data_IF_965365729641
#
_entry.id   IF_965365729641
#
_cell.length_a   1.000
_cell.length_b   1.000
_cell.length_c   1.000
_cell.angle_alpha   90.00
_cell.angle_beta   90.00
_cell.angle_gamma   90.00
#
_symmetry.space_group_name_H-M   'P 1'
#
loop_
_entity.id
_entity.type
_entity.pdbx_description
1 polymer ?
#
# COMPACT_ATOMS: atom_id res chain seq x y z
N UNK A 1 3.28 11.76 21.70
CA UNK A 1 2.06 11.39 20.30
C UNK A 1 1.60 10.12 20.73
N UNK A 2 0.07 10.22 20.37
CA UNK A 2 -0.73 8.67 21.00
C UNK A 2 0.08 7.68 19.54
N UNK A 3 -0.03 6.41 19.97
CA UNK A 3 -0.06 5.95 18.72
C UNK A 3 -1.12 5.84 17.84
N UNK A 4 -2.22 6.65 18.16
CA UNK A 4 -3.44 6.72 17.08
C UNK A 4 -2.97 7.50 16.06
N UNK A 5 -2.06 8.66 16.03
CA UNK A 5 -1.65 8.99 14.85
C UNK A 5 -0.71 8.45 13.56
N UNK A 6 0.04 7.35 13.84
CA UNK A 6 0.64 6.44 13.02
C UNK A 6 -0.03 5.26 12.31
N UNK A 7 -1.57 4.65 13.68
CA UNK A 7 -2.25 3.80 13.27
C UNK A 7 -3.39 4.97 11.50
N UNK A 8 -3.29 6.01 12.18
CA UNK A 8 -4.36 6.85 11.14
C UNK A 8 -3.91 6.46 9.81
N UNK A 9 -2.27 7.01 9.97
CA UNK A 9 -2.01 7.26 8.67
C UNK A 9 -1.66 6.03 8.08
N UNK A 10 -0.85 4.85 8.61
CA UNK A 10 -1.15 3.66 7.91
C UNK A 10 -2.60 2.97 6.72
N UNK A 11 -3.47 3.58 7.86
CA UNK A 11 -4.91 3.18 7.67
C UNK A 11 -5.28 3.99 6.35
N UNK A 12 -4.97 5.43 6.55
CA UNK A 12 -4.95 6.13 5.28
C UNK A 12 -4.41 5.59 3.96
N UNK A 13 -2.99 4.96 4.12
CA UNK A 13 -1.94 4.68 2.83
C UNK A 13 -2.58 3.07 2.44
N UNK A 14 -3.13 2.60 2.85
CA UNK A 14 -3.78 1.09 2.84
C UNK A 14 -4.93 1.30 2.33
N UNK A 15 -5.71 2.42 2.71
CA UNK A 15 -7.08 2.93 1.73
C UNK A 15 -6.46 3.43 0.44
N UNK A 16 -5.35 3.70 0.40
CA UNK A 16 -5.15 4.82 -1.20
C UNK A 16 -4.86 3.62 -2.01
N UNK A 17 -3.40 2.47 -1.23
CA UNK A 17 -3.16 1.56 -2.25
C UNK A 17 -4.58 0.51 -2.89
N UNK A 18 -5.01 -0.02 -2.06
CA UNK A 18 -6.56 -0.29 -2.13
C UNK A 18 -7.35 0.34 -2.92
N UNK A 19 -7.60 1.73 -3.53
CA UNK A 19 -8.63 2.44 -4.31
C UNK A 19 -7.58 2.21 -5.13
N UNK A 20 -6.28 2.51 -5.45
CA UNK A 20 -5.53 2.66 -6.62
C UNK A 20 -5.80 0.79 -7.39
N UNK A 21 -5.61 0.33 -6.56
CA UNK A 21 -5.19 -1.49 -7.12
C UNK A 21 -6.93 -1.75 -7.67
N UNK A 22 -7.77 -1.44 -7.30
CA UNK A 22 -9.24 -1.37 -7.47
C UNK A 22 -9.59 -0.67 -8.96
N UNK A 23 -9.26 0.46 -8.73
CA UNK A 23 -9.63 1.60 -10.27
C UNK A 23 -8.78 0.75 -11.48
N UNK A 24 -7.43 0.33 -11.24
CA UNK A 24 -7.00 -0.45 -12.08
C UNK A 24 -7.01 -1.66 -12.75
N UNK A 25 -8.09 -2.48 -12.07
CA UNK A 25 -9.13 -3.83 -12.02
C UNK A 25 -10.07 -2.96 -12.44
N UNK A 26 -10.94 -2.30 -11.96
CA UNK A 26 -12.13 -1.79 -13.01
C UNK A 26 -12.05 -1.04 -14.27
N UNK A 27 -10.69 -0.79 -14.74
CA UNK A 27 -10.55 -0.78 -15.90
C UNK A 27 -10.32 -1.85 -17.05
N UNK A 28 -10.18 -2.72 -16.63
CA UNK A 28 -9.81 -4.18 -16.86
C UNK A 28 -8.47 -4.10 -17.90
N UNK A 29 -7.43 -3.80 -17.01
CA UNK A 29 -6.09 -3.53 -17.75
C UNK A 29 -5.58 -4.86 -17.47
N UNK A 30 -5.59 -5.39 -18.54
CA UNK A 30 -4.70 -6.85 -18.36
C UNK A 30 -3.22 -6.54 -18.58
N UNK A 31 -2.55 -8.03 -18.05
CA UNK A 31 -0.96 -7.89 -18.31
C UNK A 31 -0.60 -8.10 -19.64
N UNK A 32 0.28 -7.45 -19.99
CA UNK A 32 1.20 -7.12 -21.62
C UNK A 32 1.44 -8.73 -22.02
N UNK A 33 2.03 -9.99 -20.95
CA UNK A 33 2.54 -10.45 -21.06
C UNK A 33 3.48 -11.12 -20.00
N UNK A 34 3.57 -12.64 -19.91
CA UNK A 34 3.87 -13.11 -19.01
C UNK A 34 5.51 -13.73 -19.16
N UNK A 35 6.22 -13.13 -18.41
CA UNK A 35 7.62 -13.74 -18.59
C UNK A 35 7.67 -15.28 -18.53
N UNK A 36 9.03 -15.55 -19.17
CA UNK A 36 9.20 -17.36 -18.87
C UNK A 36 9.11 -17.88 -17.40
N UNK A 37 9.11 -17.54 -16.45
CA UNK A 37 8.47 -17.97 -14.56
C UNK A 37 6.94 -17.87 -15.36
N UNK A 38 6.61 -16.84 -15.67
CA UNK A 38 5.15 -16.63 -15.65
C UNK A 38 4.15 -15.66 -14.50
N UNK A 39 5.49 -15.04 -14.51
CA UNK A 39 5.22 -13.38 -14.06
C UNK A 39 4.51 -12.52 -14.52
N UNK A 40 3.37 -11.84 -14.69
CA UNK A 40 2.68 -10.76 -15.38
C UNK A 40 2.97 -9.78 -15.36
N UNK A 41 3.56 -9.45 -16.10
CA UNK A 41 3.86 -7.72 -16.40
C UNK A 41 2.59 -6.81 -16.83
N UNK A 42 2.37 -5.87 -16.07
CA UNK A 42 0.87 -4.90 -16.24
C UNK A 42 1.67 -4.16 -17.02
N UNK A 43 0.87 -3.24 -18.14
CA UNK A 43 1.17 -2.08 -19.24
C UNK A 43 1.57 -1.07 -18.58
N UNK A 44 2.67 -0.92 -17.84
CA UNK A 44 3.30 0.33 -17.19
C UNK A 44 2.61 1.79 -17.97
N UNK A 45 2.44 1.93 -19.30
CA UNK A 45 2.17 3.29 -19.90
C UNK A 45 0.06 3.33 -19.41
N UNK A 46 -0.36 1.91 -19.25
CA UNK A 46 -1.64 2.47 -18.89
C UNK A 46 -2.42 2.63 -17.53
N UNK A 47 -1.42 1.50 -16.74
CA UNK A 47 -1.50 2.01 -15.40
C UNK A 47 -1.20 3.39 -14.64
N UNK A 48 0.46 3.74 -15.60
CA UNK A 48 0.25 5.30 -14.85
C UNK A 48 -0.85 6.16 -15.91
N UNK A 49 -0.82 6.07 -16.74
CA UNK A 49 -2.27 6.83 -16.90
C UNK A 49 -3.32 7.06 -16.02
N UNK A 50 -3.86 5.79 -15.49
CA UNK A 50 -4.68 5.50 -14.72
C UNK A 50 -4.58 6.07 -13.00
N UNK A 51 -3.27 5.62 -12.66
CA UNK A 51 -2.81 6.57 -11.68
C UNK A 51 -2.34 8.02 -11.45
N UNK A 52 -2.33 8.14 -12.46
CA UNK A 52 -1.98 10.13 -12.99
C UNK A 52 -3.09 10.85 -12.57
N UNK A 53 -4.41 10.11 -12.78
CA UNK A 53 -5.58 10.42 -13.16
C UNK A 53 -6.10 10.53 -11.47
N UNK A 54 -5.53 9.91 -10.59
CA UNK A 54 -5.56 9.65 -9.64
C UNK A 54 -5.42 11.28 -8.33
N UNK A 55 -6.60 11.41 -7.61
CA UNK A 55 -6.43 13.21 -7.52
C UNK A 55 -5.77 13.09 -6.14
N UNK A 56 -4.83 12.22 -5.67
CA UNK A 56 -4.59 12.14 -4.26
C UNK A 56 -2.96 12.11 -4.64
N UNK A 57 -2.01 13.31 -3.80
CA UNK A 57 -0.64 13.00 -3.10
C UNK A 57 -0.29 11.81 -3.01
N UNK A 58 1.01 11.20 -3.41
CA UNK A 58 1.68 9.67 -2.56
C UNK A 58 1.47 8.66 -3.37
N UNK A 59 0.66 8.59 -4.41
CA UNK A 59 0.93 7.68 -4.95
C UNK A 59 1.34 6.71 -6.02
N UNK A 60 2.31 7.08 -5.51
CA UNK A 60 3.84 6.37 -6.38
C UNK A 60 4.48 5.16 -5.81
N UNK A 61 4.26 5.04 -4.51
CA UNK A 61 4.51 3.64 -4.04
C UNK A 61 3.20 2.51 -4.16
N UNK A 62 1.95 2.93 -4.10
CA UNK A 62 1.31 1.95 -4.67
C UNK A 62 1.29 1.63 -6.09
N UNK A 63 1.71 2.61 -7.13
CA UNK A 63 2.12 2.48 -8.72
C UNK A 63 2.62 1.54 -8.84
N UNK A 64 3.70 1.32 -7.83
CA UNK A 64 5.13 0.78 -7.99
C UNK A 64 4.89 -0.82 -7.60
N UNK A 65 4.64 -1.02 -6.38
CA UNK A 65 3.37 -2.24 -6.59
C UNK A 65 2.60 -2.79 -7.44
N UNK A 66 1.71 -2.01 -8.12
CA UNK A 66 1.18 -2.57 -9.04
C UNK A 66 1.61 -3.18 -10.07
N UNK A 67 2.42 -2.37 -10.47
CA UNK A 67 2.99 -2.26 -12.14
C UNK A 67 3.68 -3.55 -11.62
N UNK A 68 4.68 -3.80 -10.62
CA UNK A 68 5.37 -4.93 -10.22
C UNK A 68 4.64 -5.92 -10.21
N UNK A 69 3.73 -6.16 -9.18
CA UNK A 69 2.61 -7.12 -8.24
C UNK A 69 1.84 -7.57 -9.17
N UNK A 70 0.48 -6.97 -9.60
CA UNK A 70 -0.65 -6.53 -9.90
C UNK A 70 -1.84 -6.15 -9.20
N UNK A 71 -2.79 -5.43 -9.67
CA UNK A 71 -3.79 -5.45 -8.54
C UNK A 71 -3.97 -6.31 -7.83
N UNK A 72 -4.47 -7.36 -8.17
CA UNK A 72 -4.90 -8.49 -6.99
C UNK A 72 -4.00 -8.78 -5.96
N UNK A 73 -2.44 -8.85 -6.59
CA UNK A 73 -1.69 -9.09 -5.58
C UNK A 73 -1.37 -7.65 -4.46
N UNK A 74 -1.30 -6.68 -4.74
CA UNK A 74 -2.13 -5.71 -3.92
C UNK A 74 -2.84 -5.42 -3.20
N UNK A 75 -4.40 -5.90 -3.54
CA UNK A 75 -5.17 -6.07 -2.61
C UNK A 75 -4.88 -7.17 -1.89
N UNK A 76 -4.46 -8.07 -1.78
CA UNK A 76 -4.30 -9.34 -1.00
C UNK A 76 -3.39 -8.59 0.38
N UNK A 77 -2.28 -7.75 -0.32
CA UNK A 77 -1.50 -7.67 0.45
C UNK A 77 -1.73 -6.24 1.02
N UNK A 78 -2.78 -5.22 0.84
CA UNK A 78 -3.38 -4.33 1.86
C UNK A 78 -4.25 -5.01 2.85
N UNK A 79 -5.21 -5.73 2.46
CA UNK A 79 -6.15 -6.70 3.26
C UNK A 79 -5.24 -7.29 4.50
N UNK A 80 -3.55 -8.31 4.11
CA UNK A 80 -3.36 -8.67 5.19
C UNK A 80 -2.71 -7.77 5.94
N UNK A 81 -1.92 -6.57 5.83
CA UNK A 81 -1.48 -5.09 6.52
C UNK A 81 -2.82 -4.91 7.59
N UNK A 82 -3.90 -5.16 6.86
CA UNK A 82 -5.10 -4.24 7.99
C UNK A 82 -5.15 -5.37 8.84
N UNK A 83 -5.09 -6.77 8.74
CA UNK A 83 -5.64 -7.85 9.44
C UNK A 83 -4.62 -8.04 10.64
N UNK A 84 -3.00 -7.10 10.56
CA UNK A 84 -1.96 -7.16 10.97
C UNK A 84 -2.28 -6.05 11.85
N UNK A 85 -2.75 -4.59 11.43
CA UNK A 85 -3.05 -3.61 12.15
C UNK A 85 -4.08 -3.88 13.28
N UNK A 86 -5.46 -4.44 12.78
CA UNK A 86 -6.17 -4.81 13.92
C UNK A 86 -5.89 -6.13 14.82
N UNK A 87 -5.17 -6.77 14.40
CA UNK A 87 -4.58 -7.83 15.61
C UNK A 87 -3.42 -7.30 16.37
N UNK A 88 -2.69 -6.29 16.39
CA UNK A 88 -1.69 -5.65 17.00
C UNK A 88 -2.60 -4.44 18.05
N UNK A 89 -3.94 -3.74 17.93
CA UNK A 89 -4.93 -3.24 18.07
C UNK A 89 -5.75 -3.38 19.10
N UNK A 90 -6.21 -4.96 19.40
CA UNK A 90 -6.47 -5.95 19.95
C UNK A 90 -6.11 -6.70 21.08
N UNK A 91 -5.08 -7.50 20.35
CA UNK A 91 -3.89 -8.85 21.59
C UNK A 91 -2.91 -8.29 21.95
N UNK A 92 -2.15 -7.05 21.51
CA UNK A 92 -0.56 -7.35 21.72
C UNK A 92 -0.24 -6.04 22.74
N UNK A 93 0.86 -6.30 23.50
CA UNK A 93 1.49 -5.05 24.43
C UNK A 93 1.52 -4.05 23.67
N UNK A 94 1.24 -2.95 23.94
CA UNK A 94 1.44 -1.33 23.15
C UNK A 94 3.33 -1.43 22.96
N UNK A 95 3.92 -1.89 23.61
CA UNK A 95 5.30 -1.61 23.11
C UNK A 95 5.68 -2.78 21.92
N UNK A 96 5.10 -3.52 21.68
CA UNK A 96 5.27 -4.65 20.69
C UNK A 96 4.50 -3.85 18.99
N UNK A 97 3.18 -3.81 19.74
CA UNK A 97 2.50 -2.85 19.12
C UNK A 97 2.60 -1.66 17.77
N UNK A 98 3.52 -0.62 19.03
CA UNK A 98 4.33 0.35 18.78
C UNK A 98 5.37 -0.31 17.51
N UNK A 99 6.04 -0.72 17.68
CA UNK A 99 7.28 -1.01 16.73
C UNK A 99 6.39 -2.00 15.57
N UNK A 100 5.55 -2.29 15.21
CA UNK A 100 4.90 -2.60 14.52
C UNK A 100 4.34 -2.04 13.49
N UNK A 101 4.11 -1.21 14.08
CA UNK A 101 3.24 0.38 13.46
C UNK A 101 4.77 1.14 12.60
N UNK A 102 5.65 1.23 13.24
CA UNK A 102 6.79 1.85 12.82
C UNK A 102 7.49 1.21 12.02
N UNK A 103 7.51 0.27 12.21
CA UNK A 103 8.08 -1.07 10.66
C UNK A 103 7.33 -1.03 9.53
N UNK A 104 5.83 -1.29 9.74
CA UNK A 104 5.17 -0.84 8.69
C UNK A 104 4.86 0.37 7.98
N UNK A 105 4.59 1.47 8.76
CA UNK A 105 5.02 2.44 8.43
C UNK A 105 6.06 3.18 7.70
N UNK A 106 7.22 2.44 7.44
CA UNK A 106 8.49 2.49 7.17
C UNK A 106 9.05 2.62 5.61
N UNK A 107 7.33 1.45 4.99
CA UNK A 107 7.00 1.54 3.31
C UNK A 107 6.66 3.16 2.80
N UNK A 108 6.33 3.82 3.80
CA UNK A 108 5.97 5.52 3.32
C UNK A 108 6.91 6.54 4.03
N UNK A 109 8.16 5.79 3.95
CA UNK A 109 9.15 6.91 5.06
C UNK A 109 9.34 8.44 3.74
N UNK A 110 9.22 8.39 2.47
CA UNK A 110 9.11 8.91 1.84
C UNK A 110 7.98 9.46 1.30
N UNK A 111 6.82 9.52 2.06
CA UNK A 111 5.61 10.18 1.86
C UNK A 111 5.44 11.73 2.78
N UNK A 112 5.05 12.67 1.85
CA UNK A 112 5.45 13.87 2.84
C UNK A 112 4.54 14.20 4.23
N UNK A 113 3.66 13.22 4.04
CA UNK A 113 2.71 13.53 5.93
C UNK A 113 4.03 12.28 6.58
N UNK A 114 4.76 11.55 6.11
CA UNK A 114 5.60 10.99 7.01
C UNK A 114 6.27 11.47 8.33
N UNK A 115 6.16 10.85 9.42
CA UNK A 115 7.02 11.91 10.39
C UNK A 115 8.12 10.98 11.16
N UNK A 116 9.30 11.67 11.32
CA UNK A 116 10.94 11.16 11.59
C UNK A 116 10.48 10.53 12.82
N UNK A 117 9.34 10.75 13.44
CA UNK A 117 9.40 10.05 14.89
C UNK A 117 8.70 8.66 14.67
N UNK A 118 8.33 8.16 13.64
CA UNK A 118 7.99 7.24 13.46
C UNK A 118 9.10 6.25 12.78
N UNK A 119 10.09 6.38 12.76
CA UNK A 119 11.21 5.60 12.65
C UNK A 119 11.07 4.61 13.49
N UNK A 120 11.85 3.70 13.32
CA UNK A 120 11.93 2.31 13.90
C UNK A 120 12.86 2.69 15.25
#
# INVERSE_FOLDING_TARGET
MSDNDIVEFIRARLDEESALAQLVKEAHVFPDDHDRAGAAYWPTGRVESIVRSYPKPGHRAGLDLIVTFGPDRVLRAVEAKRAVVETCLFFTPDRFAARVFKDLATEWSTHPDYRLEWTP
#
